data_IF_263982418615
#
_entry.id   IF_263982418615
#
_cell.length_a   1.000
_cell.length_b   1.000
_cell.length_c   1.000
_cell.angle_alpha   90.00
_cell.angle_beta   90.00
_cell.angle_gamma   90.00
#
_symmetry.space_group_name_H-M   'P 1'
#
loop_
_entity.id
_entity.type
_entity.pdbx_description
1 polymer ?
#
# COMPACT_ATOMS: atom_id res chain seq x y z
N UNK A 1 -13.35 -6.78 7.20
CA UNK A 1 -12.54 -7.59 7.07
C UNK A 1 -11.34 -7.30 6.67
N UNK A 2 -11.66 -8.02 5.20
CA UNK A 2 -10.65 -8.50 4.50
C UNK A 2 -9.61 -7.26 4.08
N UNK A 3 -9.81 -6.14 3.76
CA UNK A 3 -8.88 -5.21 3.58
C UNK A 3 -8.20 -4.74 4.81
N UNK A 4 -8.24 -4.80 6.25
CA UNK A 4 -7.75 -4.84 7.32
C UNK A 4 -6.70 -6.33 7.42
N UNK A 5 -7.07 -6.95 7.60
CA UNK A 5 -6.39 -8.44 7.26
C UNK A 5 -5.52 -8.37 6.17
N UNK A 6 -5.52 -8.33 4.88
CA UNK A 6 -4.38 -8.12 4.07
C UNK A 6 -3.21 -6.86 4.23
N UNK A 7 -4.04 -5.46 4.81
CA UNK A 7 -2.78 -3.96 5.46
C UNK A 7 -2.06 -4.76 6.77
N UNK A 8 -3.03 -5.15 7.36
CA UNK A 8 -1.82 -5.62 9.26
C UNK A 8 -0.88 -6.56 8.45
N UNK A 9 -1.51 -7.75 7.64
CA UNK A 9 -0.51 -8.75 6.92
C UNK A 9 0.80 -8.17 6.58
N UNK A 10 0.77 -7.27 5.49
CA UNK A 10 1.48 -6.56 4.67
C UNK A 10 2.43 -5.67 5.58
N UNK A 11 1.97 -4.47 6.73
CA UNK A 11 2.30 -3.86 7.47
C UNK A 11 3.35 -4.31 8.46
N UNK A 12 2.95 -5.94 9.10
CA UNK A 12 3.67 -6.99 10.10
C UNK A 12 4.84 -7.41 9.33
N UNK A 13 4.53 -7.98 8.19
CA UNK A 13 5.60 -8.07 7.11
C UNK A 13 7.03 -7.60 7.07
N UNK A 14 6.28 -6.22 6.68
CA UNK A 14 7.37 -4.59 6.06
C UNK A 14 8.03 -4.72 7.66
N UNK A 15 7.19 -4.61 8.37
CA UNK A 15 7.67 -3.88 9.97
C UNK A 15 8.78 -5.18 10.86
N UNK A 16 8.79 -6.22 10.57
CA UNK A 16 9.74 -7.17 10.84
C UNK A 16 10.86 -7.53 9.81
N UNK A 17 10.87 -7.04 8.86
CA UNK A 17 11.71 -6.76 7.71
C UNK A 17 12.77 -5.86 8.20
N UNK A 18 12.04 -5.08 7.99
CA UNK A 18 12.65 -3.53 8.27
C UNK A 18 13.75 -3.23 9.81
N UNK A 19 13.25 -3.75 10.82
CA UNK A 19 13.44 -3.98 11.96
C UNK A 19 14.62 -5.04 11.86
N UNK A 20 14.59 -5.83 11.90
CA UNK A 20 15.34 -7.07 11.15
C UNK A 20 16.93 -6.52 10.78
N UNK A 21 16.24 -6.41 9.33
CA UNK A 21 17.63 -5.06 8.42
C UNK A 21 18.21 -4.50 9.74
N UNK A 22 17.56 -3.29 10.22
CA UNK A 22 18.00 -2.50 11.07
C UNK A 22 19.28 -2.84 11.84
N UNK A 23 18.63 -3.77 12.93
CA UNK A 23 19.46 -3.87 14.13
C UNK A 23 20.73 -5.54 13.51
N UNK A 24 20.46 -6.05 12.16
CA UNK A 24 21.30 -7.07 12.36
C UNK A 24 22.37 -6.29 11.13
N UNK A 25 22.92 -5.07 10.94
CA UNK A 25 24.27 -4.69 10.55
C UNK A 25 25.07 -3.93 11.83
N UNK A 26 24.17 -4.13 13.20
CA UNK A 26 25.06 -3.97 13.97
C UNK A 26 25.46 -4.91 14.93
N UNK A 27 24.77 -6.12 14.46
CA UNK A 27 25.61 -7.79 14.31
C UNK A 27 27.17 -8.26 13.70
N UNK A 28 26.53 -7.25 12.36
CA UNK A 28 27.56 -7.44 11.23
C UNK A 28 28.53 -6.70 11.61
N UNK A 29 28.72 -5.43 12.04
CA UNK A 29 30.15 -4.47 12.53
C UNK A 29 30.45 -5.26 13.59
N UNK A 30 29.93 -6.26 14.74
CA UNK A 30 30.21 -6.62 15.95
C UNK A 30 31.47 -7.42 15.67
N UNK A 31 31.32 -8.27 14.28
CA UNK A 31 32.24 -9.24 14.13
C UNK A 31 33.64 -8.59 13.95
N UNK A 32 33.37 -7.15 13.25
CA UNK A 32 34.98 -6.46 13.00
C UNK A 32 35.39 -5.79 14.29
N UNK A 33 34.47 -5.16 15.40
CA UNK A 33 35.07 -4.75 16.34
C UNK A 33 35.27 -5.52 17.14
N UNK A 34 35.35 -7.09 17.17
CA UNK A 34 35.60 -7.80 18.55
C UNK A 34 34.68 -7.61 19.72
N UNK A 35 33.14 -7.48 19.17
CA UNK A 35 32.00 -7.11 19.96
C UNK A 35 32.18 -6.20 20.81
N UNK A 36 33.12 -4.98 20.72
CA UNK A 36 33.16 -3.65 21.60
C UNK A 36 32.03 -2.91 21.91
N UNK A 37 30.92 -3.59 21.38
CA UNK A 37 29.42 -2.79 21.63
C UNK A 37 29.67 -1.06 20.76
N UNK A 38 30.39 -1.34 19.70
CA UNK A 38 30.13 0.38 18.98
C UNK A 38 29.07 0.40 17.68
N UNK A 39 28.42 1.28 18.33
CA UNK A 39 27.37 1.48 17.16
C UNK A 39 27.71 2.04 15.52
N UNK A 40 27.27 1.44 14.44
CA UNK A 40 27.61 1.79 13.52
C UNK A 40 26.50 3.00 12.90
N UNK A 41 25.28 3.16 13.48
CA UNK A 41 24.84 4.23 13.25
C UNK A 41 25.31 5.47 13.96
N UNK A 42 24.82 6.75 13.69
CA UNK A 42 24.61 7.73 14.93
C UNK A 42 23.40 7.63 15.63
N UNK A 43 23.94 7.90 17.33
CA UNK A 43 22.63 7.58 18.19
C UNK A 43 20.98 8.51 17.79
N UNK A 44 21.24 9.67 16.89
CA UNK A 44 20.51 10.43 16.19
C UNK A 44 18.92 9.57 15.46
N UNK A 45 20.18 9.10 14.08
CA UNK A 45 19.79 8.25 13.39
C UNK A 45 18.99 6.66 14.30
N UNK A 46 19.92 5.76 15.05
CA UNK A 46 19.14 5.07 15.79
C UNK A 46 17.80 5.50 16.51
N UNK A 47 17.79 6.58 16.90
CA UNK A 47 16.70 6.96 17.47
C UNK A 47 15.13 7.57 16.57
N UNK A 48 15.37 7.96 15.29
CA UNK A 48 14.69 8.85 14.50
C UNK A 48 14.38 7.75 13.50
N UNK A 49 14.94 6.78 12.66
CA UNK A 49 14.84 5.85 12.12
C UNK A 49 13.33 5.28 11.54
N UNK A 50 12.93 4.42 13.04
CA UNK A 50 11.32 3.77 13.45
C UNK A 50 10.12 5.04 12.91
N UNK A 51 10.83 6.09 13.78
CA UNK A 51 9.85 7.11 13.53
C UNK A 51 9.54 8.09 12.53
N UNK A 52 10.44 8.05 12.00
CA UNK A 52 10.70 9.66 11.01
C UNK A 52 10.96 9.17 9.55
N UNK A 53 11.93 8.12 9.37
CA UNK A 53 12.18 7.76 8.01
C UNK A 53 11.70 6.22 7.36
N UNK A 54 11.07 5.43 8.09
CA UNK A 54 10.33 4.48 7.72
C UNK A 54 9.07 4.53 7.83
N UNK A 55 8.38 4.90 9.02
CA UNK A 55 6.50 4.69 9.83
C UNK A 55 6.08 5.50 8.87
N UNK A 56 6.21 6.78 7.94
CA UNK A 56 5.26 7.46 7.41
C UNK A 56 4.38 6.61 5.85
N UNK A 57 5.61 6.25 4.99
CA UNK A 57 5.22 5.17 3.79
C UNK A 57 4.17 3.96 4.51
N UNK A 58 4.68 3.67 5.39
CA UNK A 58 4.28 2.12 5.89
C UNK A 58 3.23 2.63 6.57
N UNK A 59 2.50 3.77 7.21
CA UNK A 59 1.24 4.14 7.85
C UNK A 59 0.14 3.82 6.83
N UNK A 60 0.98 5.18 5.76
CA UNK A 60 -0.22 5.13 4.59
C UNK A 60 -0.86 3.87 3.62
N UNK A 61 0.38 2.98 3.25
CA UNK A 61 0.13 1.07 3.67
C UNK A 61 -1.08 0.85 4.27
N UNK A 62 -0.63 0.91 5.29
CA UNK A 62 -1.59 0.16 6.88
C UNK A 62 -2.85 0.92 6.95
N UNK A 63 -2.94 2.24 6.18
CA UNK A 63 -4.61 2.66 6.31
C UNK A 63 -5.37 2.82 4.87
N UNK A 64 -4.75 3.04 3.91
CA UNK A 64 -5.26 3.19 2.59
C UNK A 64 -4.80 2.17 1.60
N UNK A 65 -4.03 0.74 1.80
CA UNK A 65 -3.64 0.45 0.32
C UNK A 65 -4.79 -0.44 0.29
N UNK A 66 -5.39 -0.47 -1.15
CA UNK A 66 -6.26 -1.48 -1.90
C UNK A 66 -6.32 -2.43 -2.67
N UNK A 67 -6.50 -3.69 -2.69
CA UNK A 67 -6.66 -4.55 -3.50
C UNK A 67 -7.40 -4.50 -4.89
N UNK A 68 -8.50 -4.15 -4.08
CA UNK A 68 -9.61 -4.91 -5.04
C UNK A 68 -10.93 -3.69 -4.61
N UNK A 69 -11.59 -3.25 -5.83
CA UNK A 69 -12.80 -1.85 -5.06
C UNK A 69 -14.00 -2.61 -4.00
N UNK A 70 -14.36 -1.73 -3.50
CA UNK A 70 -15.25 -2.62 -2.45
C UNK A 70 -16.61 -2.92 -3.18
N UNK A 71 -17.17 -2.42 -3.96
CA UNK A 71 -18.22 -3.27 -4.82
C UNK A 71 -17.73 -4.46 -5.58
N UNK A 72 -16.45 -4.60 -5.69
CA UNK A 72 -15.88 -5.99 -6.57
C UNK A 72 -15.78 -6.75 -5.39
N UNK A 73 -15.35 -6.37 -4.13
CA UNK A 73 -14.96 -7.35 -3.18
C UNK A 73 -16.20 -8.27 -2.51
N UNK A 74 -17.14 -6.80 -3.03
CA UNK A 74 -18.85 -7.82 -2.71
C UNK A 74 -19.51 -8.38 -3.55
N UNK A 75 -19.09 -8.35 -4.59
CA UNK A 75 -19.23 -9.12 -5.90
C UNK A 75 -18.65 -10.61 -5.79
N UNK A 76 -17.79 -10.53 -5.42
CA UNK A 76 -16.95 -11.80 -5.21
C UNK A 76 -16.72 -12.11 -3.86
N UNK A 77 -17.35 -12.87 -3.16
CA UNK A 77 -17.34 -13.28 -1.62
C UNK A 77 -16.27 -14.21 -2.05
N UNK A 78 -16.39 -15.17 -2.80
CA UNK A 78 -14.95 -15.79 -2.58
C UNK A 78 -13.33 -15.19 -2.33
N UNK A 79 -13.09 -14.11 -2.18
CA UNK A 79 -12.06 -13.21 -2.26
C UNK A 79 -11.80 -13.10 -0.76
N UNK A 80 -12.67 -13.55 0.24
CA UNK A 80 -12.71 -13.68 1.51
C UNK A 80 -11.94 -15.08 1.85
N UNK A 81 -12.15 -16.64 1.27
CA UNK A 81 -11.47 -17.41 1.68
C UNK A 81 -10.22 -17.20 2.45
N UNK A 82 -9.03 -16.86 1.81
CA UNK A 82 -7.40 -16.57 2.23
C UNK A 82 -7.50 -15.99 3.14
N UNK A 83 -8.21 -15.42 3.93
CA UNK A 83 -7.94 -14.51 4.79
C UNK A 83 -8.73 -15.34 5.90
N UNK A 84 -9.41 -16.58 5.51
CA UNK A 84 -9.91 -17.70 6.42
C UNK A 84 -8.87 -18.24 6.64
N UNK A 85 -7.70 -18.77 5.99
CA UNK A 85 -7.21 -19.73 5.61
C UNK A 85 -5.79 -19.54 6.68
N UNK A 86 -5.73 -18.26 6.96
CA UNK A 86 -4.50 -17.21 7.64
C UNK A 86 -3.40 -17.48 6.40
N UNK A 87 -3.50 -17.24 5.09
CA UNK A 87 -2.67 -17.70 3.64
C UNK A 87 -1.96 -16.40 3.80
N UNK A 88 -2.17 -15.00 3.70
CA UNK A 88 -1.46 -13.75 3.84
C UNK A 88 -0.47 -13.32 5.42
N UNK A 89 -1.05 -14.03 6.90
CA UNK A 89 -0.12 -14.13 7.92
C UNK A 89 0.23 -15.42 8.33
N UNK A 90 1.19 -15.94 7.88
CA UNK A 90 1.27 -17.50 8.83
C UNK A 90 2.71 -17.75 9.15
N UNK A 91 3.35 -18.53 10.12
CA UNK A 91 4.64 -18.55 10.64
C UNK A 91 5.81 -18.78 9.47
N UNK A 92 5.19 -19.22 8.45
CA UNK A 92 6.18 -19.77 7.08
C UNK A 92 6.54 -18.25 6.47
N UNK A 93 5.44 -16.94 6.39
CA UNK A 93 5.69 -16.04 6.05
C UNK A 93 6.51 -14.79 6.91
N UNK A 94 5.86 -15.26 8.58
CA UNK A 94 7.14 -14.61 9.12
C UNK A 94 9.07 -14.98 9.13
N UNK A 95 8.89 -16.07 9.04
CA UNK A 95 10.29 -17.04 8.83
C UNK A 95 10.96 -16.42 7.34
N UNK A 96 9.97 -15.99 6.60
CA UNK A 96 10.26 -15.60 5.11
C UNK A 96 10.87 -13.97 5.79
N UNK A 97 10.24 -13.18 6.19
CA UNK A 97 10.53 -12.14 6.43
C UNK A 97 11.60 -12.04 7.13
N UNK A 98 12.06 -12.74 8.17
CA UNK A 98 13.09 -12.76 8.88
C UNK A 98 14.58 -13.25 7.70
N UNK A 99 14.21 -14.41 7.08
CA UNK A 99 15.24 -14.36 6.03
C UNK A 99 15.68 -13.13 5.22
N UNK A 100 14.69 -12.56 4.71
CA UNK A 100 14.70 -11.59 3.86
C UNK A 100 15.17 -10.26 4.64
N UNK A 101 15.21 -9.93 6.03
CA UNK A 101 15.88 -9.21 6.33
C UNK A 101 17.29 -9.46 6.92
N UNK A 102 17.75 -10.82 7.15
CA UNK A 102 19.40 -11.39 7.50
C UNK A 102 19.55 -10.97 5.65
N UNK A 103 19.44 -11.62 4.82
CA UNK A 103 19.73 -11.33 3.93
C UNK A 103 19.97 -10.00 3.24
N UNK A 104 19.13 -9.22 3.58
CA UNK A 104 19.40 -7.58 3.57
C UNK A 104 20.20 -6.92 4.01
N UNK A 105 20.42 -7.23 5.31
CA UNK A 105 21.43 -6.41 6.01
C UNK A 105 22.64 -6.89 5.80
N UNK A 106 23.18 -8.57 5.23
CA UNK A 106 24.06 -8.75 5.07
C UNK A 106 24.29 -7.80 3.53
N UNK A 107 24.21 -7.99 2.40
CA UNK A 107 23.97 -7.05 1.46
C UNK A 107 24.47 -5.41 1.92
N UNK A 108 23.56 -4.85 2.75
CA UNK A 108 23.52 -3.40 2.77
C UNK A 108 24.96 -3.42 3.70
N UNK A 109 25.27 -3.77 4.65
CA UNK A 109 26.33 -3.72 5.43
C UNK A 109 28.04 -4.45 4.17
N UNK A 110 28.03 -5.19 3.77
CA UNK A 110 28.77 -5.65 3.59
C UNK A 110 29.12 -5.51 2.01
N UNK A 111 28.52 -4.80 0.70
CA UNK A 111 28.55 -4.01 -0.34
C UNK A 111 29.22 -2.75 -0.39
N UNK A 112 28.90 -1.73 0.89
CA UNK A 112 29.21 0.02 1.09
C UNK A 112 30.54 -0.32 1.88
N UNK A 113 31.15 -1.71 2.62
CA UNK A 113 32.08 -1.96 3.24
C UNK A 113 33.14 -2.59 2.34
N UNK A 114 33.20 -3.35 1.20
CA UNK A 114 34.20 -3.54 0.08
C UNK A 114 34.14 -2.26 -0.68
N UNK A 115 33.41 -1.78 -0.98
CA UNK A 115 33.47 -0.60 -1.67
C UNK A 115 34.42 0.33 -1.13
N UNK A 116 33.68 0.90 0.13
CA UNK A 116 34.84 2.52 0.52
C UNK A 116 36.30 1.94 1.62
N UNK A 117 36.38 0.26 1.70
CA UNK A 117 37.47 0.08 2.11
C UNK A 117 38.65 0.64 1.54
N UNK A 118 38.99 0.58 -0.02
CA UNK A 118 39.94 1.22 -0.28
C UNK A 118 39.82 2.54 -1.44
N UNK A 119 38.31 3.14 -0.60
CA UNK A 119 37.83 4.44 -1.51
C UNK A 119 38.93 5.53 -0.97
N UNK A 120 39.38 6.58 -2.25
CA UNK A 120 40.06 7.71 -1.74
C UNK A 120 38.89 8.81 -2.17
N UNK A 121 39.02 10.18 -1.31
CA UNK A 121 38.36 10.82 -1.92
C UNK A 121 39.28 11.82 -2.94
N UNK A 122 38.45 12.74 -3.95
CA UNK A 122 39.44 13.41 -4.86
C UNK A 122 40.38 14.51 -4.24
N UNK A 123 40.07 14.71 -2.88
CA UNK A 123 41.54 15.80 -2.08
C UNK A 123 42.08 14.40 -0.92
N UNK A 124 42.18 13.30 -1.64
CA UNK A 124 43.35 12.34 -1.23
C UNK A 124 42.86 11.39 0.19
N UNK A 125 42.49 12.30 1.02
CA UNK A 125 41.62 11.96 2.00
C UNK A 125 41.33 10.55 2.34
N UNK A 126 41.59 9.32 3.00
CA UNK A 126 40.46 8.20 3.02
C UNK A 126 39.11 7.92 3.45
N UNK A 127 38.12 7.51 2.72
CA UNK A 127 36.98 7.63 2.86
C UNK A 127 36.72 6.39 3.95
N UNK A 128 37.43 5.39 4.86
CA UNK A 128 37.60 4.70 5.06
C UNK A 128 37.12 5.01 6.88
N UNK A 129 36.54 5.99 7.22
CA UNK A 129 35.88 6.58 8.66
C UNK A 129 34.65 5.65 8.71
N UNK A 130 34.39 5.49 10.01
CA UNK A 130 33.47 4.48 10.16
C UNK A 130 32.39 5.32 10.24
N UNK A 131 32.41 6.84 10.38
CA UNK A 131 31.33 7.91 10.54
C UNK A 131 30.90 7.80 8.98
N UNK A 132 31.89 7.78 7.98
CA UNK A 132 31.57 7.91 6.42
C UNK A 132 30.59 6.80 5.91
N UNK A 133 31.15 5.48 6.55
CA UNK A 133 30.59 4.25 6.22
C UNK A 133 29.43 4.20 7.12
N UNK A 134 29.11 4.39 8.42
CA UNK A 134 27.71 4.61 8.88
C UNK A 134 27.00 5.28 8.38
N UNK A 135 27.12 6.47 7.84
CA UNK A 135 26.09 7.03 7.27
C UNK A 135 25.83 6.58 5.56
N UNK A 136 27.44 6.28 4.83
CA UNK A 136 26.52 5.43 3.40
C UNK A 136 25.74 4.64 3.85
N UNK A 137 25.83 3.45 5.22
CA UNK A 137 25.08 2.37 5.32
C UNK A 137 23.34 2.58 5.64
N UNK A 138 23.33 3.84 6.12
CA UNK A 138 22.41 4.04 6.72
C UNK A 138 21.68 4.68 5.73
N UNK A 139 22.09 5.95 5.12
CA UNK A 139 21.33 6.12 3.34
C UNK A 139 20.83 5.30 2.63
N UNK A 140 21.71 3.76 2.43
CA UNK A 140 21.23 2.87 1.65
C UNK A 140 20.02 2.32 2.44
N UNK A 141 20.44 2.38 3.78
CA UNK A 141 18.86 1.29 3.92
C UNK A 141 18.27 1.77 4.15
N UNK A 142 17.62 3.51 4.38
CA UNK A 142 16.73 4.08 4.33
C UNK A 142 15.97 3.93 2.77
N UNK A 143 16.75 4.05 2.11
CA UNK A 143 16.65 4.04 0.33
C UNK A 143 15.58 2.63 0.02
N UNK A 144 16.76 1.91 0.65
CA UNK A 144 16.16 -0.07 0.23
C UNK A 144 14.82 0.42 0.70
N UNK A 145 14.77 -0.13 2.17
CA UNK A 145 13.60 -0.10 2.77
C UNK A 145 12.27 0.73 1.81
N UNK A 146 12.29 1.96 1.57
CA UNK A 146 11.47 2.48 0.97
C UNK A 146 11.13 1.97 -0.24
N UNK A 147 11.99 2.21 -0.79
CA UNK A 147 11.55 1.25 -2.39
C UNK A 147 11.28 0.05 -2.20
N UNK A 148 11.54 -0.96 -1.84
CA UNK A 148 10.67 -2.47 -0.82
C UNK A 148 9.95 -2.06 -1.18
N UNK A 149 9.14 -1.13 -0.23
CA UNK A 149 8.07 -1.05 0.39
C UNK A 149 6.95 -0.60 -0.74
N UNK A 150 7.44 0.24 -1.60
CA UNK A 150 7.23 1.03 -2.64
C UNK A 150 6.49 0.09 -3.90
N UNK A 151 6.93 -1.36 -4.00
CA UNK A 151 7.40 -2.10 -4.95
C UNK A 151 6.43 -3.06 -4.49
N UNK A 152 5.76 -2.97 -2.97
CA UNK A 152 4.50 -3.85 -2.40
C UNK A 152 3.15 -3.51 -2.41
N UNK A 153 3.11 -2.46 -2.65
CA UNK A 153 1.92 -1.44 -2.91
C UNK A 153 1.22 -2.17 -3.87
N UNK A 154 -0.11 -2.02 -3.73
CA UNK A 154 -1.04 -2.19 -5.14
C UNK A 154 -1.63 -1.43 -5.62
N UNK A 155 -2.09 -0.15 -4.80
CA UNK A 155 -2.68 1.06 -5.02
C UNK A 155 -1.79 2.30 -4.71
N UNK A 156 -1.69 2.43 -6.13
CA UNK A 156 -0.55 4.16 -6.00
C UNK A 156 -1.26 5.55 -5.52
N UNK A 157 -1.75 5.89 -4.49
CA UNK A 157 -2.50 6.63 -4.10
C UNK A 157 -0.95 8.23 -3.94
N UNK A 158 -1.63 9.44 -4.65
CA UNK A 158 -0.70 11.02 -4.20
C UNK A 158 -0.27 11.25 -3.10
N UNK A 159 -1.15 10.36 -2.00
CA UNK A 159 -0.74 10.58 -0.65
C UNK A 159 0.18 9.45 -0.24
N UNK A 160 0.86 8.12 -1.36
CA UNK A 160 1.95 7.34 -0.55
C UNK A 160 2.92 7.81 -1.43
N UNK A 161 2.85 8.64 -2.71
CA UNK A 161 3.82 9.35 -3.29
C UNK A 161 4.53 10.13 -2.19
N UNK A 162 3.83 11.12 -1.86
CA UNK A 162 3.53 12.49 -1.44
C UNK A 162 4.85 11.81 -0.28
N UNK A 163 4.26 10.68 0.75
CA UNK A 163 5.04 10.22 1.56
C UNK A 163 6.44 9.39 1.59
N UNK A 164 6.43 9.19 0.41
CA UNK A 164 7.43 8.13 0.28
C UNK A 164 8.58 9.45 -0.43
N UNK A 165 8.51 10.62 -1.26
CA UNK A 165 9.02 12.07 -1.61
C UNK A 165 9.35 12.62 -0.19
N UNK A 166 8.85 12.71 0.70
CA UNK A 166 8.96 13.20 2.36
C UNK A 166 9.79 12.68 3.16
N UNK A 167 9.62 10.86 3.38
CA UNK A 167 10.65 10.12 3.92
C UNK A 167 12.03 10.24 3.44
N UNK A 168 12.07 10.47 2.25
CA UNK A 168 13.75 10.84 1.50
C UNK A 168 14.27 11.82 1.98
N UNK A 169 13.66 13.25 1.58
CA UNK A 169 13.69 14.32 1.78
C UNK A 169 14.22 14.67 3.17
N UNK A 170 12.76 13.84 4.63
CA UNK A 170 13.48 14.74 5.35
C UNK A 170 14.89 13.76 5.61
N UNK A 171 15.30 12.50 5.22
CA UNK A 171 16.64 11.92 5.35
C UNK A 171 17.66 12.92 5.50
N UNK A 172 17.48 13.41 3.97
CA UNK A 172 18.74 14.17 3.56
C UNK A 172 18.63 15.12 4.22
N UNK A 173 17.62 16.25 4.54
CA UNK A 173 17.51 17.75 5.23
C UNK A 173 18.25 17.26 7.08
N UNK A 174 17.83 15.99 7.61
CA UNK A 174 17.98 16.11 8.88
C UNK A 174 19.52 15.89 9.31
N UNK A 175 20.43 14.78 8.47
CA UNK A 175 21.63 14.72 8.30
C UNK A 175 22.10 15.58 7.80
N UNK A 176 22.14 16.70 7.42
CA UNK A 176 22.85 18.06 6.76
C UNK A 176 22.62 18.77 7.85
N UNK A 177 21.21 18.77 8.43
CA UNK A 177 20.98 19.77 9.89
C UNK A 177 21.97 19.39 10.63
N UNK A 178 22.01 17.99 11.40
CA UNK A 178 22.68 17.15 12.13
C UNK A 178 24.17 17.30 11.65
N UNK A 179 24.88 17.21 10.78
CA UNK A 179 26.24 17.13 10.25
C UNK A 179 26.97 18.59 10.21
N UNK A 180 25.81 19.56 10.23
CA UNK A 180 26.69 20.75 9.86
C UNK A 180 27.35 21.38 10.88
N UNK A 181 28.09 22.37 10.69
CA UNK A 181 28.86 23.06 11.57
C UNK A 181 28.43 23.77 13.04
N UNK A 182 27.16 23.47 12.40
CA UNK A 182 26.44 24.69 13.71
C UNK A 182 26.05 23.85 15.22
N UNK A 183 25.54 22.51 14.70
CA UNK A 183 25.44 21.80 15.45
C UNK A 183 26.34 21.65 16.29
N UNK A 184 27.95 21.33 15.66
CA UNK A 184 29.18 21.05 16.14
C UNK A 184 29.51 21.61 16.47
N UNK A 185 29.31 23.47 16.75
CA UNK A 185 29.46 24.17 17.71
C UNK A 185 28.59 24.10 19.05
N UNK A 186 27.37 23.77 18.75
CA UNK A 186 26.26 23.65 20.27
C UNK A 186 26.79 22.62 21.11
N UNK A 187 27.77 21.46 20.36
CA UNK A 187 27.91 20.59 21.13
C UNK A 187 29.67 20.12 21.40
N UNK A 188 29.69 22.05 21.49
CA UNK A 188 31.44 21.60 21.68
C UNK A 188 32.61 20.58 21.50
N UNK A 189 32.14 20.55 19.84
CA UNK A 189 33.08 20.20 18.60
C UNK A 189 33.52 18.65 19.36
N UNK A 190 32.56 17.96 20.37
CA UNK A 190 32.59 16.60 20.58
C UNK A 190 31.93 15.52 19.77
N UNK A 191 31.23 16.44 18.76
CA UNK A 191 30.56 15.67 17.60
C UNK A 191 31.56 15.37 16.71
N UNK A 192 31.57 13.82 16.26
CA UNK A 192 32.82 13.03 15.24
C UNK A 192 31.94 13.39 13.95
N UNK A 193 31.10 13.92 13.57
CA UNK A 193 30.28 13.49 12.38
C UNK A 193 30.26 14.64 11.69
N UNK A 194 30.67 16.22 12.08
CA UNK A 194 30.97 17.39 11.15
C UNK A 194 31.04 17.26 9.58
N UNK A 195 30.73 17.51 8.60
CA UNK A 195 31.19 17.13 7.79
C UNK A 195 30.52 16.20 6.54
N UNK A 196 30.34 15.11 7.56
CA UNK A 196 31.01 13.87 6.59
C UNK A 196 29.36 13.64 5.45
N UNK A 197 28.20 14.00 5.93
CA UNK A 197 27.39 14.05 4.83
C UNK A 197 27.79 15.02 3.28
N UNK A 198 28.70 15.99 3.61
CA UNK A 198 29.19 16.59 2.14
C UNK A 198 29.82 16.02 1.80
N UNK A 199 31.31 15.19 2.75
CA UNK A 199 31.95 14.78 2.28
C UNK A 199 31.44 13.24 1.51
N UNK A 200 30.95 12.60 2.07
CA UNK A 200 30.40 11.28 1.23
C UNK A 200 29.69 12.07 -0.15
N UNK A 201 28.41 12.81 0.08
CA UNK A 201 27.67 12.96 -1.15
C UNK A 201 27.97 13.59 -2.60
N UNK A 202 29.68 14.34 -1.67
CA UNK A 202 30.13 14.93 -3.15
C UNK A 202 31.40 13.68 -3.91
N UNK A 203 31.21 12.40 -2.90
CA UNK A 203 32.04 11.23 -3.80
C UNK A 203 31.52 10.36 -5.08
N UNK A 204 31.46 10.27 -5.82
CA UNK A 204 31.16 9.25 -6.87
C UNK A 204 31.11 7.96 -6.36
N UNK A 205 32.23 7.71 -5.73
CA UNK A 205 32.11 5.85 -5.38
C UNK A 205 30.87 5.50 -4.33
N UNK A 206 29.97 6.60 -3.81
CA UNK A 206 28.57 6.96 -2.81
C UNK A 206 27.66 6.65 -3.84
N UNK A 207 27.63 6.52 -4.67
CA UNK A 207 26.46 7.09 -5.74
C UNK A 207 26.15 5.48 -6.65
N UNK A 208 27.90 5.36 -6.91
CA UNK A 208 27.61 3.65 -7.81
C UNK A 208 27.45 2.40 -6.83
N UNK A 209 28.01 2.93 -5.31
CA UNK A 209 27.54 1.67 -4.62
C UNK A 209 25.81 1.35 -3.81
N UNK A 210 25.39 3.01 -3.59
CA UNK A 210 24.43 2.59 -3.50
C UNK A 210 23.39 2.37 -4.62
N UNK A 211 23.54 2.34 -6.29
CA UNK A 211 23.45 2.09 -7.36
C UNK A 211 23.44 0.78 -7.08
N UNK A 212 24.21 0.18 -7.36
CA UNK A 212 24.65 -0.76 -7.12
C UNK A 212 23.84 -1.65 -5.81
N UNK A 213 23.85 -1.32 -4.87
CA UNK A 213 23.02 -2.35 -3.75
C UNK A 213 21.55 -2.14 -4.01
N UNK A 214 21.05 -0.70 -4.26
CA UNK A 214 19.43 -1.15 -5.19
C UNK A 214 19.42 -1.80 -5.49
N UNK A 215 20.54 -2.08 -7.07
CA UNK A 215 19.82 -3.18 -7.83
C UNK A 215 20.56 -4.98 -7.66
N UNK A 216 21.01 -4.65 -6.78
CA UNK A 216 21.16 -6.09 -6.01
C UNK A 216 20.28 -6.77 -5.03
N UNK A 217 19.46 -5.65 -4.37
CA UNK A 217 18.38 -5.94 -3.72
C UNK A 217 17.20 -6.07 -4.62
N UNK A 218 16.69 -5.19 -5.07
CA UNK A 218 15.94 -4.99 -5.94
C UNK A 218 15.15 -5.96 -7.06
N UNK A 219 16.43 -6.36 -7.58
CA UNK A 219 16.37 -7.12 -8.56
C UNK A 219 15.16 -8.70 -8.60
N UNK A 220 16.14 -8.85 -7.39
CA UNK A 220 15.05 -10.56 -6.87
C UNK A 220 13.66 -9.91 -6.36
N UNK A 221 13.61 -9.15 -5.26
CA UNK A 221 12.18 -9.21 -5.80
C UNK A 221 11.28 -8.47 -6.46
N UNK A 222 11.90 -7.28 -6.93
CA UNK A 222 11.30 -7.58 -8.95
C UNK A 222 10.82 -8.51 -9.28
N UNK A 223 12.15 -9.26 -9.72
CA UNK A 223 11.88 -10.73 -10.50
C UNK A 223 10.92 -11.63 -9.57
N UNK A 224 11.43 -12.21 -8.55
CA UNK A 224 10.01 -12.87 -7.77
C UNK A 224 8.74 -12.20 -8.28
N UNK A 225 8.18 -11.17 -7.80
CA UNK A 225 6.87 -10.39 -8.34
C UNK A 225 6.60 -10.77 -9.49
N UNK A 226 7.29 -10.62 -10.99
CA UNK A 226 7.09 -10.76 -12.48
C UNK A 226 7.00 -11.98 -12.21
N UNK A 227 7.87 -12.74 -12.24
CA UNK A 227 7.32 -14.60 -12.30
C UNK A 227 6.50 -14.76 -11.51
N UNK A 228 6.04 -14.46 -10.13
CA UNK A 228 4.62 -14.96 -9.96
C UNK A 228 3.53 -14.28 -10.66
N UNK A 229 3.46 -12.94 -10.65
CA UNK A 229 2.15 -12.46 -11.67
C UNK A 229 2.36 -13.23 -13.19
N UNK A 230 3.24 -13.66 -13.69
CA UNK A 230 3.15 -14.08 -15.16
C UNK A 230 2.84 -16.07 -15.20
N UNK A 231 3.65 -16.56 -14.25
CA UNK A 231 3.20 -17.82 -14.15
C UNK A 231 2.32 -18.37 -12.98
N UNK A 232 2.07 -17.91 -12.27
CA UNK A 232 1.75 -18.65 -10.87
C UNK A 232 0.37 -17.11 -10.75
N UNK A 233 -0.71 -16.44 -11.16
CA UNK A 233 -1.26 -15.36 -11.09
C UNK A 233 -2.34 -15.92 -9.54
N UNK A 234 -2.59 -15.31 -8.56
CA UNK A 234 -2.97 -15.15 -7.28
C UNK A 234 -4.58 -15.34 -7.90
N UNK A 235 -5.38 -15.93 -7.06
CA UNK A 235 -7.11 -15.68 -7.18
C UNK A 235 -7.50 -14.04 -7.51
N UNK A 236 -6.56 -13.19 -6.55
CA UNK A 236 -6.46 -11.83 -6.33
C UNK A 236 -5.86 -11.06 -7.53
N UNK A 237 -5.43 -11.19 -8.31
CA UNK A 237 -4.55 -10.81 -9.39
C UNK A 237 -4.74 -10.90 -10.23
N UNK A 238 -5.89 -12.11 -10.43
CA UNK A 238 -6.64 -12.06 -11.95
C UNK A 238 -8.26 -11.44 -11.40
N UNK A 239 -8.70 -11.30 -10.47
CA UNK A 239 -9.52 -10.43 -9.61
C UNK A 239 -9.03 -9.02 -9.75
N UNK A 240 -8.14 -8.75 -10.14
CA UNK A 240 -7.47 -7.73 -10.05
C UNK A 240 -7.36 -6.91 -11.77
N UNK A 241 -6.79 -7.84 -12.61
CA UNK A 241 -6.70 -7.71 -13.90
C UNK A 241 -8.25 -7.36 -14.24
N UNK A 242 -8.72 -8.53 -14.35
CA UNK A 242 -10.81 -8.48 -14.27
C UNK A 242 -11.38 -7.13 -14.47
N UNK A 243 -11.18 -6.55 -13.01
CA UNK A 243 -11.69 -5.61 -12.73
C UNK A 243 -10.71 -4.26 -13.54
N UNK A 244 -9.74 -4.15 -13.84
CA UNK A 244 -8.57 -3.03 -14.77
C UNK A 244 -9.75 -3.05 -15.79
N UNK A 245 -9.70 -4.25 -16.57
CA UNK A 245 -10.36 -4.41 -18.26
C UNK A 245 -11.80 -4.09 -18.01
N UNK A 246 -12.53 -4.13 -17.26
CA UNK A 246 -13.62 -3.84 -17.12
C UNK A 246 -13.85 -2.47 -16.67
N UNK A 247 -12.84 -2.13 -15.89
CA UNK A 247 -13.00 -0.11 -15.58
C UNK A 247 -13.01 0.28 -17.18
N UNK A 248 -12.00 -0.09 -18.11
CA UNK A 248 -11.67 0.45 -19.38
C UNK A 248 -12.73 0.38 -20.37
N UNK A 249 -13.29 -0.76 -20.22
CA UNK A 249 -14.45 -0.98 -20.80
C UNK A 249 -15.77 -0.54 -20.97
N UNK A 250 -15.64 0.20 -19.14
CA UNK A 250 -17.00 0.61 -18.99
C UNK A 250 -17.01 1.98 -19.38
N UNK A 251 -15.12 2.61 -19.07
CA UNK A 251 -15.53 4.01 -19.55
C UNK A 251 -15.32 4.45 -21.23
N UNK A 252 -15.16 3.38 -21.84
CA UNK A 252 -15.27 3.44 -22.80
C UNK A 252 -16.53 3.74 -23.43
N UNK A 253 -17.46 2.27 -22.80
CA UNK A 253 -18.66 2.93 -23.71
C UNK A 253 -19.75 3.76 -22.78
N UNK A 254 -19.41 4.24 -21.28
CA UNK A 254 -20.08 5.53 -21.09
C UNK A 254 -19.67 6.94 -21.77
N UNK A 255 -18.53 6.70 -22.29
CA UNK A 255 -18.14 7.81 -23.29
C UNK A 255 -18.48 7.88 -24.89
N UNK A 256 -18.98 6.57 -25.23
CA UNK A 256 -20.15 6.56 -26.34
C UNK A 256 -21.52 6.93 -25.89
N UNK A 257 -21.77 6.30 -24.61
CA UNK A 257 -23.49 6.30 -24.43
C UNK A 257 -23.80 7.96 -24.36
N UNK A 258 -22.60 8.54 -23.90
CA UNK A 258 -22.95 10.19 -23.60
C UNK A 258 -23.32 10.84 -24.69
N UNK A 259 -22.34 10.40 -25.39
CA UNK A 259 -22.79 10.95 -26.82
C UNK A 259 -23.75 10.63 -27.60
N UNK A 260 -24.39 9.40 -27.53
CA UNK A 260 -25.27 8.92 -28.10
C UNK A 260 -26.67 9.45 -27.24
N UNK A 261 -26.38 9.88 -25.82
CA UNK A 261 -27.37 10.67 -25.05
C UNK A 261 -27.92 11.68 -25.09
N UNK A 262 -26.81 12.72 -25.60
CA UNK A 262 -27.53 13.83 -26.06
C UNK A 262 -28.27 14.08 -27.26
N UNK A 263 -28.13 12.86 -27.90
CA UNK A 263 -29.46 13.26 -28.96
C UNK A 263 -30.64 12.75 -28.72
N UNK A 264 -30.69 12.34 -27.69
CA UNK A 264 -32.03 11.42 -27.05
C UNK A 264 -32.87 12.34 -26.19
N UNK A 265 -34.56 12.94 -26.49
CA UNK A 265 -35.22 13.08 -25.51
C UNK A 265 -35.86 11.79 -24.77
N UNK A 266 -35.75 11.52 -23.38
CA UNK A 266 -36.22 10.45 -22.81
C UNK A 266 -37.73 10.51 -22.82
N UNK A 267 -38.04 9.32 -22.72
CA UNK A 267 -39.54 8.85 -22.55
C UNK A 267 -39.63 8.97 -20.90
N UNK A 268 -40.41 9.60 -20.21
CA UNK A 268 -41.11 9.87 -18.63
C UNK A 268 -41.74 8.32 -18.38
N UNK A 269 -41.04 7.46 -17.76
CA UNK A 269 -42.50 6.56 -17.49
C UNK A 269 -42.85 6.44 -15.75
N UNK A 270 -43.91 6.73 -15.79
CA UNK A 270 -44.63 6.86 -14.81
C UNK A 270 -44.46 5.67 -14.03
N UNK A 271 -43.92 5.63 -12.49
CA UNK A 271 -44.02 4.56 -12.26
C UNK A 271 -45.16 4.40 -10.76
N UNK A 272 -46.11 4.57 -11.49
CA UNK A 272 -47.58 3.83 -10.76
C UNK A 272 -47.49 2.56 -10.52
N UNK A 273 -47.19 2.85 -8.96
CA UNK A 273 -47.64 1.03 -8.69
C UNK A 273 -48.71 0.86 -7.48
N UNK A 274 -50.10 0.74 -7.74
CA UNK A 274 -50.67 1.05 -7.01
C UNK A 274 -51.24 -0.18 -6.35
N UNK A 275 -50.99 -0.55 -5.03
CA UNK A 275 -51.23 -2.15 -3.91
C UNK A 275 -52.28 -2.05 -3.46
N UNK A 276 -53.72 -1.80 -4.14
CA UNK A 276 -55.40 -2.52 -3.62
C UNK A 276 -55.19 -3.67 -3.86
N UNK A 277 -55.60 -4.37 -2.98
CA UNK A 277 -56.68 -5.41 -3.56
C UNK A 277 -57.98 -5.14 -4.27
N UNK A 278 -58.07 -6.79 -4.65
CA UNK A 278 -59.28 -6.19 -5.62
C UNK A 278 -60.91 -5.65 -4.69
N UNK A 279 -60.92 -4.61 -4.68
CA UNK A 279 -62.46 -4.02 -3.29
C UNK A 279 -63.61 -4.30 -4.78
N UNK A 280 -64.49 -3.84 -3.97
CA UNK A 280 -65.98 -4.32 -4.64
C UNK A 280 -66.11 -3.75 -6.06
N UNK A 281 -64.76 -3.20 -6.85
CA UNK A 281 -65.07 -3.03 -8.07
C UNK A 281 -65.92 -4.16 -9.27
N UNK A 282 -65.46 -5.15 -8.57
CA UNK A 282 -66.00 -6.80 -9.60
C UNK A 282 -67.58 -7.15 -9.08
N UNK A 283 -68.16 -6.61 -8.11
CA UNK A 283 -69.60 -6.36 -7.86
C UNK A 283 -69.87 -5.36 -7.96
N UNK A 284 -69.83 -4.02 -8.38
CA UNK A 284 -70.15 -2.99 -9.20
C UNK A 284 -69.92 -3.40 -11.12
N UNK A 285 -69.15 -3.87 -11.47
CA UNK A 285 -69.24 -4.25 -12.98
C UNK A 285 -69.96 -5.63 -13.19
N UNK A 286 -70.42 -6.80 -12.29
CA UNK A 286 -70.93 -7.91 -12.23
C UNK A 286 -72.47 -7.65 -12.85
N UNK A 287 -72.73 -6.20 -12.37
CA UNK A 287 -74.13 -6.40 -12.36
C UNK A 287 -75.60 -6.68 -11.40
N UNK A 288 -74.53 -7.78 -10.40
CA UNK A 288 -75.85 -8.22 -9.43
C UNK A 288 -76.37 -7.49 -8.48
N UNK A 289 -76.06 -6.07 -8.90
CA UNK A 289 -76.55 -5.25 -7.34
C UNK A 289 -78.29 -4.60 -8.07
N UNK A 290 -77.96 -5.07 -9.60
CA UNK A 290 -79.44 -4.56 -10.40
C UNK A 290 -80.54 -5.57 -10.27
N UNK A 291 -79.98 -6.61 -9.88
CA UNK A 291 -81.12 -7.68 -9.99
C UNK A 291 -82.29 -7.97 -8.93
N UNK A 292 -82.10 -6.99 -8.11
CA UNK A 292 -83.22 -6.96 -7.02
C UNK A 292 -84.31 -5.68 -6.94
N UNK A 293 -85.09 -5.47 -7.92
CA UNK A 293 -86.26 -4.28 -7.72
C UNK A 293 -87.50 -4.69 -8.77
N UNK A 294 -87.95 -6.08 -9.17
CA UNK A 294 -89.42 -6.29 -9.54
C UNK A 294 -89.77 -7.48 -9.43
N UNK A 295 -90.53 -7.73 -7.83
CA UNK A 295 -91.52 -8.76 -7.95
C UNK A 295 -92.18 -7.86 -6.52
N UNK A 296 -92.69 -7.04 -6.70
CA UNK A 296 -94.00 -6.43 -5.99
C UNK A 296 -95.23 -6.95 -6.67
N UNK A 297 -96.08 -8.39 -6.23
CA UNK A 297 -97.41 -8.76 -7.04
C UNK A 297 -98.58 -7.40 -6.85
N UNK A 298 -98.90 -7.04 -7.63
CA UNK A 298 -100.41 -6.29 -7.15
C UNK A 298 -101.36 -7.12 -7.63
N UNK A 299 -102.30 -7.79 -6.62
CA UNK A 299 -103.59 -8.04 -6.89
C UNK A 299 -104.60 -7.16 -7.43
N UNK A 300 -105.51 -7.03 -8.14
CA UNK A 300 -106.79 -6.30 -8.93
C UNK A 300 -107.93 -6.22 -8.02
N UNK A 301 -108.25 -4.93 -8.51
CA UNK A 301 -109.68 -5.32 -7.93
C UNK A 301 -110.75 -5.85 -8.87
N UNK A 302 -111.71 -7.00 -8.24
CA UNK A 302 -112.51 -6.94 -9.01
C UNK A 302 -114.00 -7.08 -7.99
N UNK A 303 -114.82 -6.27 -8.83
CA UNK A 303 -116.34 -5.92 -8.22
C UNK A 303 -117.45 -7.07 -8.84
N UNK A 304 -118.56 -7.33 -8.41
CA UNK A 304 -120.01 -7.47 -8.89
C UNK A 304 -120.24 -9.35 -8.80
N UNK A 305 -121.22 -9.28 -8.50
CA UNK A 305 -122.21 -10.35 -7.74
C UNK A 305 -121.50 -12.15 -6.99
#
# INVERSE_FOLDING_TARGET
GRWSYLRISKFLRYFFYKNIAFTLCHFWLGFFSGFSAQTLYDPFFIATYNVFFTSLPVLVLGVFDQDISADHSLSKPHLYTPGQNDEFFNKKVFAESVIHGILTSCIIFFVPYLSISNATRSDGMTLADLQSFGFTVATIMVIIVNLENALEIWYWTSLYHFALWATIVTHFLFHFALYSTIIGKIFKNNYKYIGVTQAVLSTSNFWFTLLLTCVILLLPVFGREFFRMRFMPTKIDRARLNQKFRMEEKAAFVAHMQYKLRQRKRPIYSGYAYSQEEGWGRLITSGLMQSKSSSSPRPSSQTTN
#
